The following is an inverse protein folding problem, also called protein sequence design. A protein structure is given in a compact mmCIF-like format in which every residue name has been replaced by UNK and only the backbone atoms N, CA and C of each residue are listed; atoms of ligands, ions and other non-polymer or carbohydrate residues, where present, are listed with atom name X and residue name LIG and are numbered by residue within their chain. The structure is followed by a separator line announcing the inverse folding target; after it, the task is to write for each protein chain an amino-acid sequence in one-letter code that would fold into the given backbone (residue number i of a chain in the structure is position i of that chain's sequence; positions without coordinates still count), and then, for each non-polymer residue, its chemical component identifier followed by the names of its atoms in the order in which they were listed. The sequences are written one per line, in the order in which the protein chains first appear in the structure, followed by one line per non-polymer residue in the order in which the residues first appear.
data_IF_298313891463
#
_entry.id   IF_298313891463
#
_cell.length_a   1.000
_cell.length_b   1.000
_cell.length_c   1.000
_cell.angle_alpha   90.00
_cell.angle_beta   90.00
_cell.angle_gamma   90.00
#
_symmetry.space_group_name_H-M   'P 1'
#
loop_
_entity.id
_entity.type
_entity.pdbx_description
1 polymer ?
#
# COMPACT_ATOMS: atom_id res chain seq x y z
N UNK A 1 12.33 8.46 -2.26
CA UNK A 1 11.58 9.14 -2.99
C UNK A 1 10.81 10.03 -2.33
N UNK A 2 11.54 11.10 -1.91
CA UNK A 2 11.42 11.92 -0.50
C UNK A 2 9.45 12.27 -0.74
N UNK A 3 8.86 12.28 -1.46
CA UNK A 3 7.45 12.54 -1.68
C UNK A 3 6.69 11.93 -1.23
N UNK A 4 6.85 10.98 -0.99
CA UNK A 4 6.07 9.47 -0.50
C UNK A 4 4.96 9.19 -2.20
N UNK A 5 5.51 9.38 -3.08
CA UNK A 5 4.72 8.65 -4.53
C UNK A 5 5.06 7.29 -4.70
N UNK A 6 4.16 6.51 -5.15
CA UNK A 6 4.64 4.92 -5.48
C UNK A 6 3.28 4.53 -5.81
N UNK A 7 3.20 3.27 -6.04
CA UNK A 7 1.79 2.32 -6.00
C UNK A 7 1.70 1.04 -5.23
N UNK A 8 0.70 0.89 -4.82
CA UNK A 8 0.39 -0.54 -4.19
C UNK A 8 -0.18 -1.33 -5.00
N UNK A 9 0.54 -3.42 -5.05
CA UNK A 9 0.25 -3.38 -5.74
C UNK A 9 -0.68 -4.72 -4.74
N UNK A 10 -1.89 -5.65 -5.45
CA UNK A 10 -2.71 -6.31 -4.26
C UNK A 10 -2.78 -7.37 -5.91
N UNK A 11 -3.29 -8.29 -4.96
CA UNK A 11 -3.43 -9.41 -6.24
C UNK A 11 -4.98 -10.41 -5.17
N UNK A 12 -5.97 -11.07 -5.69
CA UNK A 12 -6.79 -11.94 -5.64
C UNK A 12 -6.62 -13.35 -6.25
N UNK A 13 -5.89 -14.11 -5.28
CA UNK A 13 -5.56 -15.36 -5.97
C UNK A 13 -6.62 -16.26 -6.12
N UNK A 14 -7.39 -16.62 -7.12
CA UNK A 14 -8.69 -17.62 -7.05
C UNK A 14 -7.73 -19.20 -7.89
N UNK A 15 -8.54 -20.48 -7.52
CA UNK A 15 -8.03 -21.28 -7.92
C UNK A 15 -7.52 -21.97 -9.86
N UNK A 16 -8.69 -20.84 -10.46
CA UNK A 16 -8.49 -20.79 -12.40
C UNK A 16 -7.87 -19.59 -12.38
N UNK A 17 -8.11 -18.47 -11.50
CA UNK A 17 -7.36 -17.35 -11.98
C UNK A 17 -7.15 -16.55 -11.26
N UNK A 18 -5.97 -15.29 -11.35
CA UNK A 18 -5.95 -14.42 -10.44
C UNK A 18 -5.44 -13.24 -11.14
N UNK A 19 -6.20 -12.17 -10.20
CA UNK A 19 -6.36 -10.69 -10.51
C UNK A 19 -5.22 -9.80 -10.25
N UNK A 20 -4.64 -8.65 -11.09
CA UNK A 20 -3.58 -7.88 -10.24
C UNK A 20 -4.24 -6.77 -10.26
N UNK A 21 -4.68 -5.79 -9.47
CA UNK A 21 -4.88 -4.58 -9.34
C UNK A 21 -3.66 -3.41 -8.78
N UNK A 22 -3.28 -2.17 -9.49
CA UNK A 22 -2.26 -1.01 -9.10
C UNK A 22 -3.38 0.07 -8.69
N UNK A 23 -2.94 0.43 -7.97
CA UNK A 23 -3.22 1.88 -7.17
C UNK A 23 -2.11 2.62 -6.78
N UNK A 24 -2.43 4.26 -7.83
CA UNK A 24 -1.24 5.07 -7.37
C UNK A 24 -1.50 5.46 -6.41
N UNK A 25 -0.21 6.00 -5.38
CA UNK A 25 -0.11 6.93 -4.68
C UNK A 25 0.64 8.23 -4.67
N UNK A 26 -0.13 9.43 -4.78
CA UNK A 26 0.57 10.88 -4.61
C UNK A 26 0.32 11.11 -3.23
N UNK A 27 1.83 11.54 -3.10
CA UNK A 27 2.33 11.83 -1.34
C UNK A 27 1.75 10.71 -0.44
N UNK A 28 1.87 9.80 -1.05
CA UNK A 28 1.04 9.17 0.11
C UNK A 28 -0.17 8.60 0.29
N UNK A 29 -1.00 8.86 -0.10
CA UNK A 29 -2.64 8.94 -0.36
C UNK A 29 -3.10 8.51 -2.10
N UNK A 30 -4.09 7.49 -1.76
CA UNK A 30 -4.93 7.11 -2.56
C UNK A 30 -6.04 7.58 -3.40
N UNK A 31 -6.72 7.92 -4.55
CA UNK A 31 -7.65 8.88 -4.80
C UNK A 31 -8.52 7.71 -5.36
N UNK A 32 -8.39 5.77 -5.03
CA UNK A 32 -8.87 4.90 -4.75
C UNK A 32 -9.25 4.63 -3.18
N UNK A 33 -10.34 4.50 -2.95
CA UNK A 33 -10.80 3.49 -2.05
C UNK A 33 -9.63 2.16 -1.93
N UNK A 34 -8.69 2.46 -0.12
CA UNK A 34 -7.90 1.44 -0.13
C UNK A 34 -8.75 0.01 0.70
N UNK A 35 -8.20 -0.72 0.20
CA UNK A 35 -8.69 -2.20 1.21
C UNK A 35 -7.44 -1.82 2.81
N UNK A 36 -8.10 -2.17 4.20
CA UNK A 36 -7.23 -2.08 5.30
C UNK A 36 -5.87 -2.57 5.16
N UNK A 37 -5.73 -3.94 4.41
CA UNK A 37 -4.71 -4.75 4.05
C UNK A 37 -3.72 -3.88 3.48
N UNK A 38 -4.24 -2.81 2.15
CA UNK A 38 -3.38 -2.38 1.39
C UNK A 38 -3.01 -1.07 1.89
N UNK A 39 -3.63 -0.24 2.85
CA UNK A 39 -3.66 0.76 3.48
C UNK A 39 -2.20 0.36 4.84
N UNK A 40 -2.31 -0.91 5.53
CA UNK A 40 -0.84 -1.30 6.37
C UNK A 40 0.23 -1.59 5.29
N UNK A 41 0.03 -2.18 4.24
CA UNK A 41 1.15 -1.99 3.51
C UNK A 41 1.90 -1.12 3.05
N UNK A 42 0.85 0.22 2.71
CA UNK A 42 1.60 1.53 2.90
C UNK A 42 2.20 1.73 3.99
N UNK A 43 1.39 1.76 4.88
CA UNK A 43 2.32 1.92 6.27
C UNK A 43 3.63 1.59 6.75
N UNK A 44 3.47 0.18 6.63
CA UNK A 44 4.68 -0.37 6.75
C UNK A 44 6.14 0.09 5.95
N UNK A 45 5.73 0.49 4.08
CA UNK A 45 6.69 0.78 2.95
C UNK A 45 6.76 2.28 4.05
N UNK A 46 6.58 2.94 4.46
CA UNK A 46 6.23 4.29 5.24
C UNK A 46 7.07 4.44 5.85
N UNK A 47 7.19 3.34 6.89
CA UNK A 47 7.88 3.09 8.46
C UNK A 47 7.24 3.88 9.71
N UNK A 48 5.77 3.97 9.13
CA UNK A 48 5.17 4.05 10.27
C UNK A 48 4.42 2.97 11.05
N UNK A 49 4.64 1.86 10.61
CA UNK A 49 4.41 0.47 11.73
C UNK A 49 5.66 0.34 12.66
N UNK A 50 6.40 1.64 13.07
CA UNK A 50 7.73 1.29 14.16
C UNK A 50 8.12 2.38 14.24
N UNK A 51 7.81 3.60 14.44
CA UNK A 51 8.02 4.83 15.33
C UNK A 51 7.58 4.94 16.67
N UNK A 52 6.49 4.01 17.03
CA UNK A 52 6.38 4.23 18.46
C UNK A 52 7.36 3.29 19.39
N UNK A 53 8.20 2.51 18.59
CA UNK A 53 9.45 1.73 19.46
C UNK A 53 10.56 2.47 19.40
N UNK A 54 11.42 3.59 19.25
CA UNK A 54 12.44 3.68 19.57
C UNK A 54 12.96 4.29 18.42
N UNK A 55 13.05 5.74 18.05
CA UNK A 55 13.94 5.99 18.21
C UNK A 55 14.08 7.87 19.14
#
# INVERSE_FOLDING_TARGET
NEKGHGVVVSSVAGRESTRVYGKGLLSGKCEQTLTPEEQEAINIAAGLDGDAAGR
#
